data_IF_568553505732
#
_entry.id   IF_568553505732
#
_cell.length_a   1.000
_cell.length_b   1.000
_cell.length_c   1.000
_cell.angle_alpha   90.00
_cell.angle_beta   90.00
_cell.angle_gamma   90.00
#
_symmetry.space_group_name_H-M   'P 1'
#
loop_
_entity.id
_entity.type
_entity.pdbx_description
1 polymer ?
#
# COMPACT_ATOMS: atom_id res chain seq x y z
N UNK A 1 2.34 29.93 -10.31
CA UNK A 1 3.69 30.81 -10.22
C UNK A 1 4.43 29.82 -10.33
N UNK A 2 5.56 30.22 -11.65
CA UNK A 2 6.44 29.00 -11.57
C UNK A 2 7.64 29.11 -10.77
N UNK A 3 7.43 27.89 -10.31
CA UNK A 3 8.77 28.05 -9.08
C UNK A 3 9.95 27.97 -9.83
N UNK A 4 11.19 28.87 -9.33
CA UNK A 4 12.63 29.09 -10.55
C UNK A 4 13.22 28.14 -10.21
N UNK A 5 13.57 27.03 -11.17
CA UNK A 5 14.55 25.62 -11.20
C UNK A 5 15.71 25.71 -10.98
N UNK A 6 16.04 26.99 -9.76
CA UNK A 6 17.11 27.63 -9.22
C UNK A 6 16.64 26.97 -7.07
N UNK A 7 15.48 26.75 -6.91
CA UNK A 7 15.45 26.58 -6.00
C UNK A 7 15.19 24.95 -5.61
N UNK A 8 15.40 24.43 -4.06
CA UNK A 8 15.96 23.02 -3.68
C UNK A 8 14.27 22.68 -3.99
N UNK A 9 13.52 22.64 -4.43
CA UNK A 9 12.17 21.37 -4.90
C UNK A 9 11.86 20.64 -6.39
N UNK A 10 13.28 20.80 -7.40
CA UNK A 10 13.55 19.64 -7.78
C UNK A 10 14.22 18.85 -7.24
N UNK A 11 13.05 17.43 -7.98
CA UNK A 11 13.95 16.35 -7.51
C UNK A 11 14.84 16.24 -8.57
N UNK A 12 16.39 16.78 -8.27
CA UNK A 12 17.47 16.08 -9.34
C UNK A 12 17.78 14.54 -9.40
N UNK A 13 18.27 14.63 -10.71
CA UNK A 13 18.23 13.07 -11.25
C UNK A 13 18.90 12.66 -9.78
N UNK A 14 20.16 12.98 -9.28
CA UNK A 14 21.15 12.65 -8.25
C UNK A 14 19.82 11.98 -6.84
N UNK A 15 19.21 12.76 -6.59
CA UNK A 15 18.16 12.92 -5.52
C UNK A 15 16.99 11.16 -5.61
N UNK A 16 16.69 11.13 -7.39
CA UNK A 16 15.53 10.06 -7.74
C UNK A 16 16.79 8.89 -7.76
N UNK A 17 17.86 9.07 -8.10
CA UNK A 17 19.04 8.16 -8.40
C UNK A 17 19.56 6.96 -7.02
N UNK A 18 19.50 8.34 -5.97
CA UNK A 18 19.69 8.06 -4.75
C UNK A 18 18.83 7.05 -4.06
N UNK A 19 17.54 7.35 -3.90
CA UNK A 19 16.02 6.86 -3.84
C UNK A 19 15.66 5.26 -4.48
N UNK A 20 16.08 5.22 -5.11
CA UNK A 20 15.79 4.11 -6.54
C UNK A 20 17.10 3.22 -5.41
N UNK A 21 18.37 4.04 -5.58
CA UNK A 21 19.42 2.75 -4.54
C UNK A 21 19.43 2.47 -3.32
N UNK A 22 18.93 3.25 -2.73
CA UNK A 22 17.82 2.79 -1.27
C UNK A 22 17.08 1.51 -1.21
N UNK A 23 16.38 1.58 -2.55
CA UNK A 23 15.24 0.84 -2.64
C UNK A 23 15.79 -0.57 -2.67
N UNK A 24 16.48 -0.85 -4.04
CA UNK A 24 17.72 -1.60 -4.69
C UNK A 24 18.24 -2.37 -2.93
N UNK A 25 19.11 -1.48 -2.05
CA UNK A 25 19.75 -1.76 -1.44
C UNK A 25 19.06 -2.48 -0.55
N UNK A 26 17.29 -2.23 0.34
CA UNK A 26 16.42 -2.67 1.33
C UNK A 26 16.17 -4.11 0.43
N UNK A 27 15.23 -4.21 -0.86
CA UNK A 27 15.37 -5.10 -1.25
C UNK A 27 16.12 -6.28 -1.10
N UNK A 28 17.63 -5.89 -1.71
CA UNK A 28 18.46 -7.33 -1.40
C UNK A 28 18.94 -7.39 -0.27
N UNK A 29 18.66 -6.78 0.98
CA UNK A 29 19.11 -6.81 2.25
C UNK A 29 18.21 -7.87 3.03
N UNK A 30 16.50 -7.82 2.38
CA UNK A 30 15.34 -8.55 2.91
C UNK A 30 15.87 -9.78 2.46
N UNK A 31 16.35 -10.12 1.25
CA UNK A 31 16.96 -11.69 0.55
C UNK A 31 18.14 -12.03 1.52
N UNK A 32 18.96 -11.23 1.92
CA UNK A 32 19.94 -11.74 2.35
C UNK A 32 19.74 -12.02 4.34
N UNK A 33 19.30 -11.29 4.36
CA UNK A 33 19.07 -11.56 6.15
C UNK A 33 17.29 -12.15 6.86
N UNK A 34 16.71 -12.28 5.50
CA UNK A 34 15.45 -12.97 6.19
C UNK A 34 15.47 -14.85 5.00
N UNK A 35 15.70 -15.68 5.84
CA UNK A 35 15.80 -17.10 5.38
C UNK A 35 15.03 -18.23 5.59
N UNK A 36 14.68 -17.50 7.27
CA UNK A 36 13.20 -18.53 7.69
C UNK A 36 12.12 -17.84 7.94
N UNK A 37 10.74 -18.89 8.44
CA UNK A 37 9.58 -18.62 8.59
C UNK A 37 9.68 -17.82 10.06
N UNK A 38 10.81 -17.63 10.65
CA UNK A 38 10.77 -17.35 11.61
C UNK A 38 10.97 -15.82 11.46
N UNK A 39 12.12 -15.53 10.69
CA UNK A 39 12.27 -14.18 10.30
C UNK A 39 10.89 -13.53 8.85
N UNK A 40 10.51 -13.95 8.07
CA UNK A 40 8.91 -13.58 7.85
C UNK A 40 7.64 -12.78 8.79
N UNK A 41 8.03 -13.75 10.45
CA UNK A 41 7.21 -13.60 11.17
C UNK A 41 7.76 -12.41 11.53
N UNK A 42 8.92 -12.22 11.98
CA UNK A 42 9.53 -11.04 12.72
C UNK A 42 9.36 -9.52 11.50
N UNK A 43 9.60 -9.77 10.47
CA UNK A 43 9.16 -8.63 9.42
C UNK A 43 7.44 -8.44 9.58
N UNK A 44 6.76 -9.03 9.62
CA UNK A 44 5.11 -9.09 9.68
C UNK A 44 5.03 -8.34 10.96
N UNK A 45 5.70 -8.09 11.98
CA UNK A 45 6.06 -7.92 13.57
C UNK A 45 5.95 -6.53 13.85
N UNK A 46 7.73 -6.45 12.92
CA UNK A 46 8.36 -5.18 12.57
C UNK A 46 7.19 -4.22 11.83
N UNK A 47 6.86 -4.33 10.77
CA UNK A 47 5.90 -3.48 9.74
C UNK A 47 4.67 -3.22 10.60
N UNK A 48 3.68 -3.93 11.37
CA UNK A 48 2.81 -3.26 12.28
C UNK A 48 3.14 -2.83 13.37
N UNK A 49 4.18 -2.92 14.01
CA UNK A 49 4.59 -1.69 14.57
C UNK A 49 5.01 -0.82 14.19
N UNK A 50 6.12 -0.53 13.02
CA UNK A 50 6.29 0.45 12.44
C UNK A 50 4.90 1.40 12.14
N UNK A 51 3.67 0.65 11.81
CA UNK A 51 2.67 0.98 11.66
C UNK A 51 1.94 2.10 12.45
N UNK A 52 1.93 1.09 13.55
CA UNK A 52 1.40 1.83 15.37
C UNK A 52 2.16 3.19 15.24
N UNK A 53 3.20 3.60 14.91
CA UNK A 53 3.96 4.74 15.13
C UNK A 53 3.15 5.78 14.21
N UNK A 54 2.94 5.14 12.79
CA UNK A 54 1.91 5.91 11.62
C UNK A 54 0.66 6.36 12.31
N UNK A 55 0.31 5.64 12.74
CA UNK A 55 -1.26 5.99 13.87
C UNK A 55 -1.17 6.69 14.80
N UNK A 56 0.22 6.77 15.85
CA UNK A 56 0.38 7.64 17.07
C UNK A 56 0.08 9.07 16.26
N UNK A 57 0.80 9.11 15.37
CA UNK A 57 1.58 10.73 14.72
C UNK A 57 0.12 11.12 13.94
N UNK A 58 -1.13 10.38 13.38
CA UNK A 58 -2.18 11.00 13.17
C UNK A 58 -3.64 11.01 14.05
N UNK A 59 -3.41 10.63 15.43
CA UNK A 59 -4.41 10.31 16.57
C UNK A 59 -4.17 10.98 17.62
N UNK A 60 -2.42 11.28 18.06
CA UNK A 60 -2.28 12.45 18.99
C UNK A 60 -2.95 13.58 18.86
N UNK A 61 -2.57 14.30 17.90
CA UNK A 61 -3.45 15.51 17.46
C UNK A 61 -4.69 15.97 17.07
N UNK A 62 -5.62 14.22 16.79
CA UNK A 62 -7.16 14.47 16.98
C UNK A 62 -8.14 15.19 17.76
N UNK A 63 -8.73 16.08 17.23
CA UNK A 63 -9.66 16.74 18.12
C UNK A 63 -10.90 16.40 17.33
N UNK A 64 -12.04 15.30 18.10
CA UNK A 64 -13.23 14.87 17.52
C UNK A 64 -14.10 16.22 17.49
N UNK A 65 -13.91 16.99 18.29
CA UNK A 65 -15.19 18.35 18.33
C UNK A 65 -14.89 19.46 16.70
N UNK A 66 -13.03 18.88 16.36
CA UNK A 66 -13.29 19.82 15.24
C UNK A 66 -13.95 19.23 13.48
N UNK A 67 -14.64 21.01 13.66
CA UNK A 67 -15.91 20.43 12.17
C UNK A 67 -14.62 20.26 10.84
N UNK A 68 -13.67 19.33 10.96
CA UNK A 68 -12.74 19.41 10.10
C UNK A 68 -13.54 18.17 8.80
N UNK A 69 -13.22 18.06 7.38
CA UNK A 69 -13.38 17.16 6.35
C UNK A 69 -12.59 16.11 6.22
N UNK A 70 -11.71 16.77 6.43
CA UNK A 70 -10.03 15.71 6.21
C UNK A 70 -8.98 15.84 7.60
N UNK A 71 -8.86 14.92 8.41
CA UNK A 71 -7.34 14.81 9.01
C UNK A 71 -6.39 14.68 8.12
N UNK A 72 -4.73 15.67 8.26
CA UNK A 72 -4.25 15.86 7.43
C UNK A 72 -3.01 16.53 8.45
N UNK A 73 -1.86 15.94 8.72
CA UNK A 73 -0.51 16.29 9.15
C UNK A 73 -0.11 17.08 7.76
N UNK A 74 0.48 18.51 7.97
CA UNK A 74 1.26 19.23 7.49
C UNK A 74 2.35 18.18 7.14
N UNK A 75 2.64 17.63 5.92
CA UNK A 75 4.14 16.81 5.00
C UNK A 75 3.09 15.26 5.09
N UNK A 76 2.22 14.97 5.36
CA UNK A 76 1.31 13.45 5.28
C UNK A 76 0.04 13.57 4.10
N UNK A 77 0.12 13.61 3.52
CA UNK A 77 -0.52 13.10 2.21
C UNK A 77 -1.71 12.19 2.91
N UNK A 78 -2.98 12.43 3.33
CA UNK A 78 -3.59 11.39 3.17
C UNK A 78 -4.39 9.94 2.72
N UNK A 79 -4.28 10.06 1.61
CA UNK A 79 -4.27 8.75 0.38
C UNK A 79 -3.29 8.13 1.29
N UNK A 80 -1.96 8.67 0.63
CA UNK A 80 -0.39 8.22 0.87
C UNK A 80 -0.48 7.55 2.36
N UNK A 81 -1.07 8.23 3.68
CA UNK A 81 -1.35 7.40 4.64
C UNK A 81 -2.15 6.17 5.07
N UNK A 82 -3.22 5.93 3.85
CA UNK A 82 -4.41 5.00 4.00
C UNK A 82 -4.03 3.95 3.48
N UNK A 83 -3.25 4.14 2.35
CA UNK A 83 -2.43 2.90 1.51
C UNK A 83 -1.75 2.24 2.46
N UNK A 84 -0.55 3.01 3.47
CA UNK A 84 0.63 2.48 4.19
C UNK A 84 -0.18 1.80 5.15
N UNK A 85 -1.11 2.67 5.87
CA UNK A 85 -1.94 1.53 7.04
C UNK A 85 -2.85 0.47 6.49
N UNK A 86 -3.58 0.56 5.45
CA UNK A 86 -4.19 -0.73 4.39
C UNK A 86 -3.83 -2.17 3.96
N UNK A 87 -2.25 -1.60 3.63
CA UNK A 87 -1.46 -2.56 2.97
C UNK A 87 -0.96 -3.35 4.43
N UNK A 88 -1.07 -3.56 5.46
CA UNK A 88 -0.48 -4.04 6.59
C UNK A 88 -2.04 -5.01 7.57
N UNK A 89 -2.74 -4.23 6.84
CA UNK A 89 -4.22 -4.93 7.55
C UNK A 89 -4.22 -6.64 7.20
N UNK A 90 -3.98 -6.87 5.82
CA UNK A 90 -3.57 -8.80 5.87
C UNK A 90 -2.34 -9.16 6.02
N UNK A 91 -1.27 -9.07 6.52
CA UNK A 91 -0.31 -8.69 7.92
C UNK A 91 -0.77 -8.93 9.16
N UNK A 92 -1.66 -7.67 9.58
CA UNK A 92 -2.70 -8.01 10.92
C UNK A 92 -2.92 -9.25 11.13
N UNK A 93 -3.63 -9.77 10.32
CA UNK A 93 -4.66 -11.19 9.70
C UNK A 93 -4.28 -12.07 10.10
N UNK A 94 -2.86 -12.04 9.39
CA UNK A 94 -2.07 -13.04 9.73
C UNK A 94 -1.42 -12.98 11.28
N UNK A 95 -1.31 -12.42 11.90
CA UNK A 95 -0.86 -12.06 13.56
C UNK A 95 -2.18 -12.86 14.23
N UNK A 96 -2.96 -12.52 13.87
CA UNK A 96 -4.18 -12.93 14.46
C UNK A 96 -4.63 -14.36 14.60
N UNK A 97 -4.22 -15.07 13.51
CA UNK A 97 -5.06 -16.12 12.65
C UNK A 97 -3.98 -17.11 12.85
N UNK A 98 -2.60 -17.19 12.33
CA UNK A 98 -1.87 -17.95 11.84
C UNK A 98 -0.86 -17.98 13.27
N UNK A 99 -0.80 -17.16 14.37
CA UNK A 99 0.32 -17.12 15.45
C UNK A 99 -0.48 -17.88 16.28
N UNK A 100 0.51 -18.79 17.45
CA UNK A 100 0.30 -19.00 18.15
C UNK A 100 0.39 -18.36 19.93
N UNK A 101 1.46 -17.46 20.01
CA UNK A 101 1.32 -16.78 20.84
C UNK A 101 0.42 -15.46 21.14
N UNK A 102 -0.09 -15.20 22.10
CA UNK A 102 -1.46 -14.30 22.12
C UNK A 102 -0.93 -12.98 21.88
N UNK A 103 0.21 -12.49 22.40
CA UNK A 103 1.26 -11.29 22.22
C UNK A 103 1.07 -11.08 21.12
N UNK A 104 0.84 -11.90 20.25
CA UNK A 104 1.33 -11.35 18.68
C UNK A 104 -0.59 -11.53 18.11
N UNK A 105 -1.01 -11.79 18.72
CA UNK A 105 -2.48 -12.00 18.07
C UNK A 105 -3.07 -11.02 18.84
N UNK A 106 -2.99 -10.16 19.97
CA UNK A 106 -3.26 -8.72 20.76
C UNK A 106 -2.98 -7.81 19.86
N UNK A 107 -1.44 -7.84 19.23
CA UNK A 107 -0.49 -6.50 18.70
C UNK A 107 -2.01 -6.58 17.05
N UNK A 108 -1.91 -7.76 16.17
CA UNK A 108 -2.81 -8.30 15.17
C UNK A 108 -4.47 -7.52 15.70
N UNK A 109 -4.71 -7.69 16.55
CA UNK A 109 -6.16 -7.59 17.38
C UNK A 109 -6.37 -5.63 17.21
N UNK A 110 -5.41 -5.13 17.86
CA UNK A 110 -5.15 -3.74 18.28
C UNK A 110 -5.14 -2.70 16.49
N UNK A 111 -4.16 -3.45 15.86
CA UNK A 111 -3.98 -2.78 14.97
C UNK A 111 -4.99 -2.51 13.85
N UNK A 112 -5.76 -3.89 13.52
CA UNK A 112 -6.97 -3.41 13.11
C UNK A 112 -7.78 -2.71 13.04
N UNK A 113 -8.40 -2.18 14.73
CA UNK A 113 -9.20 -0.98 14.64
C UNK A 113 -8.60 0.23 14.68
N UNK A 114 -6.97 0.39 15.11
CA UNK A 114 -6.40 1.65 15.13
C UNK A 114 -6.14 1.82 13.64
N UNK A 115 -5.67 1.34 13.11
CA UNK A 115 -5.39 1.42 11.54
C UNK A 115 -7.08 2.00 10.93
N UNK A 116 -8.02 1.00 11.23
CA UNK A 116 -9.26 1.30 10.48
C UNK A 116 -9.61 2.92 11.16
N UNK A 117 -9.39 3.20 12.17
CA UNK A 117 -10.37 4.47 12.49
C UNK A 117 -8.69 5.50 12.29
N UNK A 118 -7.64 5.68 11.67
CA UNK A 118 -6.59 6.12 11.43
C UNK A 118 -7.11 6.70 9.81
N UNK A 119 -7.30 5.62 9.17
CA UNK A 119 -7.94 5.87 7.42
C UNK A 119 -8.85 6.46 7.62
N UNK A 120 -10.14 6.65 8.53
CA UNK A 120 -11.31 6.92 8.51
C UNK A 120 -11.17 8.08 8.90
N UNK A 121 -10.87 8.54 9.46
CA UNK A 121 -10.47 10.46 10.12
C UNK A 121 -9.83 10.49 8.67
N UNK A 122 -8.61 10.20 7.91
CA UNK A 122 -8.32 10.67 7.12
C UNK A 122 -9.20 11.50 5.33
N UNK A 123 -10.24 10.74 6.09
CA UNK A 123 -11.47 11.22 4.85
C UNK A 123 -10.73 11.04 3.87
N UNK A 124 -10.57 10.01 2.87
CA UNK A 124 -9.68 9.65 2.19
C UNK A 124 -11.01 8.12 1.13
N UNK A 125 -11.87 8.51 0.31
CA UNK A 125 -12.64 7.71 -0.03
C UNK A 125 -11.68 6.06 -1.13
N UNK A 126 -10.54 6.78 -1.45
CA UNK A 126 -9.43 5.39 -2.06
C UNK A 126 -9.36 4.44 -0.46
N UNK A 127 -9.05 5.16 0.24
CA UNK A 127 -8.68 4.69 2.04
C UNK A 127 -9.58 3.76 2.40
N UNK A 128 -10.92 4.67 2.33
CA UNK A 128 -11.84 3.55 2.67
C UNK A 128 -12.23 2.07 1.69
N UNK A 129 -11.94 2.45 0.33
CA UNK A 129 -12.31 1.30 -0.45
C UNK A 129 -11.30 -0.24 -0.07
N UNK A 130 -9.63 1.03 0.06
CA UNK A 130 -8.53 -0.45 0.11
C UNK A 130 -8.75 -0.68 1.51
N UNK A 131 -8.89 -0.37 3.02
CA UNK A 131 -9.46 -0.76 3.74
C UNK A 131 -10.22 -1.76 4.06
N UNK A 132 -11.42 -1.67 3.34
CA UNK A 132 -12.23 -2.82 2.80
C UNK A 132 -11.59 -3.76 2.48
N UNK A 133 -11.09 -4.02 1.38
CA UNK A 133 -10.08 -4.82 0.74
C UNK A 133 -9.12 -5.43 1.61
N UNK A 134 -8.82 -4.97 2.46
CA UNK A 134 -7.80 -5.81 3.85
C UNK A 134 -8.31 -6.31 4.40
N UNK A 135 -9.88 -5.68 4.88
CA UNK A 135 -10.58 -6.18 5.98
C UNK A 135 -10.89 -7.80 5.18
N UNK A 136 -10.77 -7.73 3.94
CA UNK A 136 -11.51 -8.95 3.59
C UNK A 136 -10.82 -9.72 3.66
N UNK A 137 -9.20 -10.13 4.14
CA UNK A 137 -8.31 -11.20 4.46
C UNK A 137 -8.96 -12.30 5.54
N UNK A 138 -10.56 -11.47 6.18
CA UNK A 138 -11.07 -12.54 7.38
C UNK A 138 -11.72 -13.62 6.09
N UNK A 139 -11.93 -13.03 5.39
CA UNK A 139 -13.16 -13.90 4.57
C UNK A 139 -12.82 -15.75 4.55
N UNK A 140 -11.76 -15.90 4.39
CA UNK A 140 -11.46 -17.43 4.29
C UNK A 140 -11.73 -18.00 5.92
N UNK A 141 -11.01 -17.20 7.14
CA UNK A 141 -11.48 -17.18 8.22
C UNK A 141 -12.83 -17.40 8.51
N UNK A 142 -13.42 -16.15 8.09
CA UNK A 142 -15.19 -16.37 8.47
C UNK A 142 -15.88 -17.54 7.94
N UNK A 143 -15.22 -17.96 6.49
CA UNK A 143 -16.28 -18.96 5.59
C UNK A 143 -15.62 -20.46 6.08
N UNK A 144 -15.11 -20.83 6.97
CA UNK A 144 -14.55 -21.61 8.04
C UNK A 144 -14.94 -21.66 9.12
N UNK A 145 -15.89 -20.89 9.58
CA UNK A 145 -16.51 -20.19 10.94
C UNK A 145 -17.65 -21.42 10.66
N UNK A 146 -18.01 -22.08 12.14
CA UNK A 146 -19.43 -22.67 12.00
C UNK A 146 -20.47 -21.32 12.62
N UNK A 147 -21.94 -21.65 12.35
CA UNK A 147 -23.04 -20.32 12.42
C UNK A 147 -22.61 -19.33 13.57
N UNK A 148 -22.53 -20.05 14.55
CA UNK A 148 -21.66 -18.89 15.61
C UNK A 148 -21.31 -18.06 15.19
N UNK A 149 -19.54 -18.00 14.22
CA UNK A 149 -18.73 -17.67 14.22
C UNK A 149 -18.80 -16.52 13.36
N UNK A 150 -20.00 -17.05 11.91
CA UNK A 150 -20.24 -16.34 11.39
C UNK A 150 -21.55 -14.93 11.74
N UNK A 151 -22.58 -15.20 12.46
CA UNK A 151 -23.21 -14.52 13.96
C UNK A 151 -21.95 -13.67 14.69
N UNK A 152 -21.17 -13.85 14.98
CA UNK A 152 -20.28 -13.00 15.77
C UNK A 152 -19.93 -12.15 14.86
N UNK A 153 -19.26 -12.07 13.87
CA UNK A 153 -18.81 -11.76 12.68
C UNK A 153 -19.45 -10.46 12.22
N UNK A 154 -21.24 -10.89 12.06
CA UNK A 154 -21.80 -9.55 11.76
C UNK A 154 -21.94 -8.85 12.88
N UNK A 155 -22.24 -9.01 13.92
CA UNK A 155 -22.36 -8.40 15.06
C UNK A 155 -21.26 -7.59 15.20
N UNK A 156 -19.77 -7.97 15.29
CA UNK A 156 -19.06 -7.19 15.12
C UNK A 156 -18.93 -5.74 14.25
N UNK A 157 -18.77 -6.58 12.93
CA UNK A 157 -19.17 -5.43 11.96
C UNK A 157 -20.82 -4.37 12.33
N UNK A 158 -21.12 -4.36 12.95
CA UNK A 158 -22.23 -3.27 13.04
C UNK A 158 -22.32 -2.91 14.48
N UNK A 159 -21.17 -3.15 15.31
CA UNK A 159 -20.67 -2.73 16.51
C UNK A 159 -19.43 -1.63 16.07
N UNK A 160 -18.62 -1.98 15.40
CA UNK A 160 -17.51 -1.20 14.77
C UNK A 160 -18.61 0.27 13.64
N UNK A 161 -19.44 -0.31 13.03
CA UNK A 161 -20.44 1.14 12.12
C UNK A 161 -20.74 1.79 13.10
N UNK A 162 -21.40 1.09 14.39
CA UNK A 162 -22.04 1.92 15.39
C UNK A 162 -20.83 3.12 15.91
N UNK A 163 -20.19 2.47 16.45
CA UNK A 163 -18.56 3.11 16.88
C UNK A 163 -18.10 3.84 15.69
N UNK A 164 -18.47 3.52 14.98
CA UNK A 164 -17.66 4.69 13.64
C UNK A 164 -18.95 6.21 13.74
N UNK A 165 -19.61 5.77 13.57
CA UNK A 165 -20.57 6.76 13.57
C UNK A 165 -21.10 7.91 14.83
N UNK A 166 -20.19 7.24 15.57
CA UNK A 166 -20.32 7.98 16.92
C UNK A 166 -18.77 9.04 16.82
N UNK A 167 -18.02 8.69 16.36
CA UNK A 167 -16.26 8.98 16.47
C UNK A 167 -16.04 10.01 15.34
N UNK A 168 -16.10 9.41 14.07
CA UNK A 168 -16.15 10.18 12.99
C UNK A 168 -16.76 11.09 12.64
N UNK A 169 -16.77 12.71 12.02
CA UNK A 169 -17.75 13.71 12.01
C UNK A 169 -18.39 13.04 10.56
N UNK A 170 -19.73 13.95 10.64
CA UNK A 170 -20.72 13.45 9.98
C UNK A 170 -20.17 13.86 8.58
N UNK A 171 -19.53 14.90 8.23
CA UNK A 171 -19.12 15.57 6.81
C UNK A 171 -17.75 14.94 6.16
N UNK A 172 -17.06 13.89 7.41
CA UNK A 172 -16.16 12.81 6.50
C UNK A 172 -16.88 11.73 6.53
N UNK A 173 -18.08 11.59 6.91
CA UNK A 173 -18.49 10.47 6.23
C UNK A 173 -19.38 10.58 4.99
N UNK A 174 -19.68 11.35 4.95
CA UNK A 174 -20.38 12.46 3.61
C UNK A 174 -19.37 12.45 2.75
N UNK A 175 -18.18 12.67 2.63
CA UNK A 175 -17.09 12.93 1.71
C UNK A 175 -17.17 11.29 1.24
N UNK A 176 -17.06 10.25 2.19
CA UNK A 176 -16.48 9.29 1.87
C UNK A 176 -17.58 8.45 1.09
N UNK A 177 -19.13 8.77 1.30
CA UNK A 177 -20.17 8.59 0.48
C UNK A 177 -20.50 8.77 -0.78
N UNK A 178 -20.35 10.58 -0.66
CA UNK A 178 -20.27 11.20 -2.34
C UNK A 178 -19.61 11.16 -3.33
N UNK A 179 -19.95 10.43 -4.25
CA UNK A 179 -18.51 9.63 -5.52
C UNK A 179 -19.92 10.67 -6.40
N UNK A 180 -20.72 10.99 -6.84
CA UNK A 180 -21.51 11.24 -7.88
C UNK A 180 -21.59 12.32 -8.49
N UNK A 181 -21.34 13.91 -7.49
CA UNK A 181 -21.33 14.94 -7.55
C UNK A 181 -19.38 15.61 -8.40
N UNK A 182 -18.97 14.66 -7.63
CA UNK A 182 -17.52 15.66 -7.84
C UNK A 182 -16.81 15.08 -8.92
N UNK A 183 -17.10 13.29 -9.60
CA UNK A 183 -16.74 13.01 -10.59
C UNK A 183 -16.77 14.03 -12.03
N UNK A 184 -17.83 14.98 -12.19
CA UNK A 184 -18.44 15.77 -12.82
C UNK A 184 -17.60 16.82 -12.95
N UNK A 185 -17.05 17.47 -11.78
CA UNK A 185 -16.54 18.97 -11.28
C UNK A 185 -15.55 19.25 -10.51
N UNK A 186 -14.33 18.24 -10.65
CA UNK A 186 -12.87 19.28 -10.42
C UNK A 186 -12.34 17.88 -10.39
N UNK A 187 -11.89 17.30 -9.74
CA UNK A 187 -10.65 16.11 -9.34
C UNK A 187 -9.81 15.54 -10.63
N UNK A 188 -10.94 14.53 -10.88
CA UNK A 188 -10.80 13.87 -12.47
C UNK A 188 -10.19 15.00 -13.34
N UNK A 189 -11.03 16.25 -13.85
CA UNK A 189 -10.49 17.19 -14.66
C UNK A 189 -9.23 17.95 -14.39
N UNK A 190 -8.74 17.78 -13.29
CA UNK A 190 -7.23 17.91 -13.18
C UNK A 190 -6.25 17.14 -13.70
N UNK A 191 -6.49 16.02 -13.39
CA UNK A 191 -5.54 15.00 -13.24
C UNK A 191 -5.62 14.54 -14.96
N UNK A 192 -7.41 14.49 -15.76
CA UNK A 192 -7.06 14.07 -16.73
C UNK A 192 -6.26 15.00 -18.17
N UNK A 193 -5.92 16.53 -17.50
CA UNK A 193 -5.10 17.20 -17.92
C UNK A 193 -3.70 17.01 -17.75
N UNK A 194 -3.37 16.76 -16.57
CA UNK A 194 -1.63 16.14 -16.12
C UNK A 194 -1.46 15.15 -17.43
N UNK A 195 -2.71 13.88 -17.12
CA UNK A 195 -1.84 12.91 -18.12
C UNK A 195 -2.32 13.19 -19.53
N UNK A 196 -2.63 13.45 -19.97
CA UNK A 196 -2.97 14.67 -22.02
C UNK A 196 -1.37 14.90 -21.86
N UNK A 197 -1.14 15.71 -20.79
CA UNK A 197 0.21 16.63 -21.45
C UNK A 197 1.45 15.80 -21.11
N UNK A 198 0.96 15.00 -19.68
CA UNK A 198 2.50 13.68 -19.45
C UNK A 198 2.36 12.56 -20.81
N UNK A 199 1.02 12.57 -21.62
CA UNK A 199 1.37 11.70 -23.07
C UNK A 199 2.11 12.24 -24.16
N UNK A 200 1.22 14.12 -24.38
CA UNK A 200 2.56 14.77 -25.08
C UNK A 200 3.78 14.28 -24.95
N UNK A 201 4.37 14.83 -23.83
CA UNK A 201 5.66 14.66 -23.53
C UNK A 201 5.95 13.20 -23.55
N UNK A 202 5.43 12.27 -23.55
CA UNK A 202 5.63 10.72 -23.69
C UNK A 202 6.31 10.66 -25.19
N UNK A 203 5.09 11.15 -26.01
CA UNK A 203 5.29 11.27 -28.10
C UNK A 203 6.67 11.75 -27.93
N UNK A 204 7.42 12.67 -27.16
CA UNK A 204 9.18 13.04 -27.94
C UNK A 204 9.91 12.23 -27.72
N UNK A 205 9.89 11.34 -26.17
CA UNK A 205 10.54 10.14 -25.80
C UNK A 205 9.87 9.24 -25.51
N UNK A 206 9.42 8.49 -26.58
CA UNK A 206 8.74 7.10 -26.44
C UNK A 206 8.99 5.94 -25.67
N UNK A 207 10.52 5.48 -25.50
CA UNK A 207 11.52 4.46 -25.59
C UNK A 207 12.27 4.77 -24.28
N UNK A 208 12.60 5.81 -24.28
CA UNK A 208 13.52 6.12 -22.85
C UNK A 208 12.95 6.83 -22.00
N UNK A 209 12.12 7.79 -22.50
CA UNK A 209 11.09 8.91 -21.53
C UNK A 209 12.10 10.15 -21.55
N UNK A 210 12.21 10.95 -20.33
CA UNK A 210 12.86 11.88 -20.28
C UNK A 210 13.75 11.96 -19.02
N UNK A 211 13.88 10.64 -18.41
CA UNK A 211 14.69 10.29 -17.45
C UNK A 211 14.18 10.27 -15.90
N UNK A 212 14.74 9.86 -15.18
CA UNK A 212 14.02 8.88 -14.24
C UNK A 212 14.52 10.64 -12.89
N UNK A 213 12.90 11.09 -12.23
CA UNK A 213 12.88 11.96 -11.74
C UNK A 213 12.30 13.41 -12.33
N UNK A 214 12.20 13.14 -14.07
CA UNK A 214 12.13 14.29 -14.43
C UNK A 214 10.30 14.98 -14.61
N UNK A 215 9.55 14.08 -13.96
CA UNK A 215 7.82 14.20 -14.27
C UNK A 215 7.70 15.87 -13.86
N UNK A 216 8.08 16.15 -12.68
CA UNK A 216 7.88 17.75 -12.61
C UNK A 216 8.53 18.64 -13.31
N UNK A 217 9.97 17.69 -13.86
CA UNK A 217 10.32 19.16 -15.24
C UNK A 217 9.68 19.46 -16.48
N UNK A 218 8.99 18.19 -16.92
CA UNK A 218 8.24 18.08 -18.03
C UNK A 218 7.06 18.34 -18.11
N UNK A 219 6.28 18.42 -17.06
CA UNK A 219 5.05 18.95 -16.50
C UNK A 219 4.76 20.37 -16.27
N UNK A 220 5.92 21.32 -15.73
CA UNK A 220 6.09 22.26 -15.52
C UNK A 220 6.03 23.63 -16.17
N UNK A 221 6.03 23.20 -17.60
CA UNK A 221 5.50 24.13 -18.45
C UNK A 221 3.77 24.45 -18.88
N UNK A 222 3.17 23.31 -18.67
CA UNK A 222 1.43 23.29 -18.50
C UNK A 222 1.50 23.99 -17.34
N UNK A 223 1.88 24.64 -16.44
CA UNK A 223 1.04 25.43 -15.18
C UNK A 223 0.03 24.13 -14.66
N UNK A 224 0.42 23.48 -14.36
CA UNK A 224 -0.78 22.06 -13.93
C UNK A 224 -0.01 21.59 -12.24
N UNK A 225 -0.45 20.94 -11.61
CA UNK A 225 -0.26 20.26 -10.66
C UNK A 225 1.11 19.28 -10.89
N UNK A 226 2.43 19.37 -10.57
CA UNK A 226 3.55 18.45 -10.92
C UNK A 226 3.41 17.12 -10.44
N UNK A 227 2.65 16.31 -9.87
CA UNK A 227 2.50 15.22 -9.40
C UNK A 227 1.41 14.65 -10.41
N UNK A 228 1.79 13.05 -10.57
CA UNK A 228 0.68 12.14 -11.82
C UNK A 228 0.03 11.80 -11.55
N UNK A 229 -0.46 11.97 -10.42
CA UNK A 229 -1.30 11.23 -9.26
C UNK A 229 -1.73 9.68 -9.75
N UNK A 230 -1.00 9.48 -10.16
CA UNK A 230 -0.39 8.15 -10.96
C UNK A 230 0.91 7.83 -11.32
N UNK A 231 1.20 6.44 -10.57
CA UNK A 231 2.31 5.88 -10.67
C UNK A 231 3.01 5.41 -11.75
N UNK A 232 2.18 4.67 -12.77
CA UNK A 232 2.13 4.28 -14.17
C UNK A 232 2.70 5.54 -15.15
N UNK A 233 1.58 6.35 -15.00
CA UNK A 233 2.03 7.75 -16.10
C UNK A 233 3.55 8.41 -15.71
N UNK A 234 3.39 8.23 -14.31
CA UNK A 234 4.45 9.25 -14.11
C UNK A 234 5.75 8.18 -14.88
N UNK A 235 6.00 6.74 -14.65
CA UNK A 235 7.42 5.72 -14.73
C UNK A 235 6.88 6.04 -16.59
N UNK A 236 5.59 6.06 -17.28
CA UNK A 236 5.60 5.80 -18.73
C UNK A 236 6.55 7.40 -19.63
N UNK A 237 6.16 8.52 -18.44
CA UNK A 237 6.49 9.93 -18.85
C UNK A 237 8.04 10.19 -18.97
N UNK A 238 8.63 9.25 -17.70
CA UNK A 238 10.09 9.51 -17.51
C UNK A 238 10.63 8.01 -17.81
N UNK A 239 10.33 7.41 -18.12
CA UNK A 239 11.40 6.31 -18.09
C UNK A 239 10.60 5.61 -19.55
N UNK A 240 9.81 5.78 -20.22
CA UNK A 240 9.21 5.67 -21.69
C UNK A 240 8.76 3.75 -21.42
N UNK A 241 8.69 3.22 -22.63
CA UNK A 241 7.97 1.85 -22.47
C UNK A 241 8.95 0.99 -21.88
N UNK A 242 10.08 1.24 -21.70
CA UNK A 242 11.28 0.13 -21.84
C UNK A 242 10.68 0.27 -20.40
N UNK A 243 11.32 0.86 -19.46
CA UNK A 243 10.93 1.73 -17.89
C UNK A 243 9.84 0.83 -17.16
N UNK A 244 8.32 1.32 -18.33
CA UNK A 244 7.27 0.80 -17.80
C UNK A 244 7.17 -0.76 -17.81
N UNK A 245 7.46 -1.55 -19.09
CA UNK A 245 7.69 -3.03 -19.13
C UNK A 245 8.17 -3.65 -17.98
N UNK A 246 9.47 -3.10 -17.49
CA UNK A 246 10.27 -3.87 -16.44
C UNK A 246 10.02 -3.57 -15.01
N UNK A 247 9.17 -2.48 -14.84
CA UNK A 247 7.50 -2.27 -13.48
C UNK A 247 6.80 -2.98 -13.86
N UNK A 248 5.66 -3.03 -14.84
CA UNK A 248 5.22 -4.03 -15.13
C UNK A 248 6.01 -5.81 -14.86
N UNK A 249 7.09 -5.89 -15.17
CA UNK A 249 7.48 -7.40 -14.98
C UNK A 249 7.45 -7.71 -13.28
N UNK A 250 8.05 -6.58 -12.57
CA UNK A 250 8.48 -6.59 -11.03
C UNK A 250 6.80 -7.37 -10.41
N UNK A 251 5.67 -6.31 -10.67
CA UNK A 251 3.87 -6.66 -10.50
C UNK A 251 3.64 -7.89 -10.81
N UNK A 252 4.10 -8.34 -11.90
CA UNK A 252 3.80 -9.61 -11.99
C UNK A 252 4.40 -10.69 -11.93
N UNK A 253 6.07 -10.19 -11.43
CA UNK A 253 6.43 -11.49 -10.66
C UNK A 253 5.96 -11.72 -9.17
N UNK A 254 5.72 -10.56 -8.69
CA UNK A 254 5.21 -10.40 -7.33
C UNK A 254 3.79 -10.82 -7.26
N UNK A 255 3.06 -10.97 -7.92
CA UNK A 255 1.58 -11.93 -8.29
C UNK A 255 1.44 -12.78 -8.72
N UNK A 256 3.03 -13.49 -9.72
CA UNK A 256 2.92 -15.05 -9.77
C UNK A 256 3.43 -15.97 -8.49
N UNK A 257 4.16 -14.98 -8.08
CA UNK A 257 4.42 -15.69 -6.56
C UNK A 257 3.50 -15.61 -5.19
N UNK A 258 2.88 -14.58 -5.18
CA UNK A 258 1.59 -14.57 -4.18
C UNK A 258 0.58 -15.73 -4.73
N UNK A 259 0.42 -15.97 -6.17
CA UNK A 259 -0.53 -16.77 -6.83
C UNK A 259 -0.66 -18.68 -6.46
N UNK A 260 0.90 -18.65 -6.13
CA UNK A 260 1.37 -19.82 -5.87
C UNK A 260 1.96 -19.85 -4.17
N UNK A 261 1.81 -19.23 -3.69
CA UNK A 261 1.46 -19.81 -1.67
C UNK A 261 0.16 -20.08 -1.85
N UNK A 262 0.03 -21.48 -0.74
CA UNK A 262 -0.68 -22.10 -0.37
C UNK A 262 -1.76 -21.04 0.49
N UNK A 263 -3.05 -21.69 0.53
CA UNK A 263 -3.89 -21.24 1.50
C UNK A 263 -4.17 -20.06 1.68
N UNK A 264 -4.09 -19.53 3.22
CA UNK A 264 -4.45 -17.96 3.77
C UNK A 264 -2.85 -17.01 2.76
N UNK A 265 -2.07 -17.38 3.06
CA UNK A 265 -0.86 -16.46 2.12
C UNK A 265 -1.06 -16.20 1.11
N UNK A 266 -1.37 -16.91 0.32
CA UNK A 266 -1.65 -16.73 -1.08
C UNK A 266 -2.91 -15.41 -1.01
N UNK A 267 -4.11 -15.75 0.05
CA UNK A 267 -5.04 -14.44 -0.29
C UNK A 267 -4.45 -13.08 0.20
N UNK A 268 -3.95 -13.35 1.73
CA UNK A 268 -3.28 -12.35 2.13
C UNK A 268 -2.25 -11.53 1.27
N UNK A 269 -1.47 -12.38 0.94
CA UNK A 269 -0.42 -11.42 0.09
C UNK A 269 -1.19 -11.25 -1.61
N UNK A 270 -2.22 -11.53 -1.94
CA UNK A 270 -2.61 -11.01 -3.11
C UNK A 270 -3.58 -9.52 -2.81
N UNK A 271 -4.03 -9.35 -1.46
CA UNK A 271 -5.01 -8.59 -1.02
C UNK A 271 -4.21 -7.55 -0.66
N UNK A 272 -2.38 -7.83 -0.14
CA UNK A 272 -1.65 -7.07 -0.12
C UNK A 272 -1.20 -5.50 -1.06
N UNK A 273 -0.99 -6.86 -2.19
CA UNK A 273 -0.56 -6.35 -3.37
C UNK A 273 -1.71 -5.72 -4.15
N UNK A 274 -3.24 -6.26 -4.21
CA UNK A 274 -3.91 -5.30 -4.94
C UNK A 274 -4.37 -3.82 -4.08
N UNK A 275 -4.41 -4.01 -2.87
CA UNK A 275 -3.89 -2.67 -2.17
C UNK A 275 -3.26 -1.60 -2.50
N UNK A 276 -1.58 -2.00 -2.95
CA UNK A 276 -0.75 -1.65 -2.84
C UNK A 276 -0.96 -0.84 -4.65
N UNK A 277 -1.77 -1.66 -5.76
CA UNK A 277 -1.71 -1.42 -6.99
C UNK A 277 -2.67 -0.06 -7.57
N UNK A 278 -4.15 -0.38 -6.46
CA UNK A 278 -5.58 0.10 -6.51
C UNK A 278 -4.57 1.89 -6.03
N UNK A 279 -3.71 1.90 -4.74
CA UNK A 279 -2.75 2.95 -4.35
C UNK A 279 -1.76 3.92 -5.44
N UNK A 280 -1.25 3.42 -5.90
CA UNK A 280 -0.55 2.92 -7.35
C UNK A 280 -1.25 4.37 -8.64
N UNK A 281 -2.76 3.72 -8.79
CA UNK A 281 -3.42 3.66 -9.83
C UNK A 281 -4.09 5.43 -8.91
N UNK A 282 -4.13 5.60 -7.48
CA UNK A 282 -4.81 7.14 -7.15
C UNK A 282 -3.52 7.80 -6.91
N UNK A 283 -2.23 7.79 -6.64
CA UNK A 283 -1.33 8.25 -6.21
C UNK A 283 0.53 8.30 -6.84
N UNK A 284 1.65 9.13 -6.68
CA UNK A 284 2.68 8.56 -7.56
C UNK A 284 3.67 8.00 -6.55
N UNK A 285 3.71 6.68 -6.45
CA UNK A 285 4.41 5.89 -5.64
C UNK A 285 5.25 5.32 -6.13
N UNK A 286 5.84 5.58 -7.09
CA UNK A 286 6.97 4.21 -7.45
C UNK A 286 8.25 4.01 -7.18
N UNK A 287 8.26 5.40 -6.22
CA UNK A 287 9.88 5.31 -5.24
C UNK A 287 9.95 5.19 -4.15
N UNK A 288 8.29 5.11 -3.75
CA UNK A 288 8.20 4.76 -1.87
C UNK A 288 8.50 3.33 -1.57
N UNK A 289 9.63 3.60 -0.90
CA UNK A 289 10.03 2.22 -0.38
C UNK A 289 9.64 1.27 0.26
N UNK A 290 8.20 1.41 0.75
CA UNK A 290 6.97 0.31 1.19
C UNK A 290 6.42 -0.08 0.08
N UNK A 291 6.19 0.52 -0.86
CA UNK A 291 5.59 -0.34 -2.20
C UNK A 291 6.72 -1.87 -2.71
N UNK A 292 7.94 -1.38 -2.84
CA UNK A 292 9.08 -2.26 -3.07
C UNK A 292 8.82 -3.47 -2.05
N UNK A 293 9.07 -3.28 -0.52
CA UNK A 293 9.06 -3.72 0.42
C UNK A 293 7.60 -4.72 0.30
N UNK A 294 6.18 -4.13 -0.18
CA UNK A 294 5.50 -5.36 -0.71
C UNK A 294 5.70 -6.41 -1.47
N UNK A 295 6.24 -5.86 -2.33
CA UNK A 295 6.60 -6.70 -3.73
C UNK A 295 7.77 -7.82 -2.95
N UNK A 296 9.14 -7.54 -2.68
CA UNK A 296 10.30 -7.99 -1.97
C UNK A 296 9.16 -9.69 -1.36
N UNK A 297 8.52 -8.64 0.11
CA UNK A 297 7.87 -9.47 1.23
C UNK A 297 6.94 -10.64 0.27
N UNK A 298 6.48 -10.86 -0.57
CA UNK A 298 5.34 -11.50 -1.26
C UNK A 298 6.66 -13.00 -2.03
N UNK A 299 7.19 -12.22 -2.54
CA UNK A 299 8.62 -13.17 -3.37
C UNK A 299 9.13 -14.07 -2.40
N UNK A 300 9.57 -13.11 -1.25
CA UNK A 300 10.57 -14.02 -0.11
C UNK A 300 9.64 -15.17 0.64
N UNK A 301 8.22 -14.36 1.14
CA UNK A 301 7.55 -15.52 1.44
C UNK A 301 7.16 -17.05 0.73
N UNK A 302 7.29 -16.95 -0.95
CA UNK A 302 7.36 -18.19 -1.57
C UNK A 302 9.03 -18.93 -1.78
N UNK A 303 9.89 -18.30 -1.80
CA UNK A 303 11.15 -18.21 -1.43
C UNK A 303 11.40 -19.32 -0.06
N UNK A 304 10.99 -18.76 1.21
CA UNK A 304 11.25 -19.10 2.44
C UNK A 304 10.85 -20.66 2.11
N UNK A 305 9.21 -20.46 1.61
CA UNK A 305 8.35 -22.13 1.77
C UNK A 305 8.90 -22.81 0.61
N UNK A 306 9.25 -23.13 -0.44
CA UNK A 306 10.03 -23.48 -1.59
C UNK A 306 11.22 -24.22 -0.92
N UNK A 307 12.46 -23.16 0.10
CA UNK A 307 13.31 -23.72 0.44
C UNK A 307 13.24 -25.22 1.78
N UNK A 308 12.04 -24.57 2.85
CA UNK A 308 11.70 -25.52 3.48
C UNK A 308 10.93 -26.77 3.02
N UNK A 309 10.15 -26.88 1.97
CA UNK A 309 9.75 -28.33 1.54
C UNK A 309 10.86 -29.06 0.79
N UNK A 310 11.87 -28.51 0.26
CA UNK A 310 13.65 -28.88 -0.25
C UNK A 310 14.05 -29.37 0.73
N UNK A 311 14.16 -29.06 1.60
CA UNK A 311 14.87 -29.60 3.18
C UNK A 311 14.27 -30.80 3.78
N UNK A 312 12.85 -30.69 3.89
CA UNK A 312 12.60 -32.27 4.54
C UNK A 312 12.18 -32.73 3.67
N UNK A 313 11.97 -32.99 2.09
CA UNK A 313 12.37 -34.13 1.12
C UNK A 313 13.33 -34.51 0.92
N UNK A 314 15.04 -33.90 0.98
CA UNK A 314 15.62 -34.01 1.34
C UNK A 314 16.48 -34.82 2.49
N UNK A 315 15.64 -34.65 3.73
CA UNK A 315 16.03 -35.43 5.11
C UNK A 315 14.91 -36.71 5.34
N UNK A 316 13.90 -36.92 4.22
CA UNK A 316 12.81 -38.03 3.70
C UNK A 316 13.93 -39.34 3.35
N UNK A 317 14.35 -38.72 2.18
CA UNK A 317 14.75 -39.76 1.60
C UNK A 317 16.31 -39.80 2.23
N UNK A 318 17.01 -39.34 2.79
CA UNK A 318 17.69 -40.28 3.60
C UNK A 318 17.67 -41.02 5.19
N UNK A 319 16.04 -41.41 5.55
CA UNK A 319 16.34 -41.98 6.57
C UNK A 319 15.42 -43.27 5.95
N UNK A 320 15.10 -43.54 4.73
CA UNK A 320 14.76 -44.22 3.72
C UNK A 320 16.16 -45.00 3.20
N UNK A 321 17.40 -45.14 3.45
CA UNK A 321 18.26 -45.68 3.00
C UNK A 321 18.95 -46.22 3.75
#
# INVERSE_FOLDING_TARGET
MPVPYETAQAVSSEQALKSNLYILMISLLLFQLANTQQDLHKLYIAFVLGSFWLVYLMVKDYQISANTVRHEIKQFDANEVSVKLAMVIPLAIYLLTHTREWWWRLLGLAYIPAAAFTILITGSRTGAVIMVLGLAGFIPTVLRSGVIGKIASVVIVVVALIAIANVIPQKTIERIFTTGKEISSGTLNERSVIWANAYEEWEESPFYGHGLGSFRRIINPYHVDYTAHNSFVAITAEQGIIGTLLYLTVITLALAAAWRLPGDDRWLMLLMLLIVMIGQMSLTLQDRMYIWFAYALTVLNLYIKNNVLTAENVHKVRINV
#
